data_IF_265456014341
#
_entry.id   IF_265456014341
#
_cell.length_a   1.000
_cell.length_b   1.000
_cell.length_c   1.000
_cell.angle_alpha   90.00
_cell.angle_beta   90.00
_cell.angle_gamma   90.00
#
_symmetry.space_group_name_H-M   'P 1'
#
loop_
_entity.id
_entity.type
_entity.pdbx_description
1 polymer ?
#
# COMPACT_ATOMS: atom_id res chain seq x y z
N UNK A 1 -20.04 -21.25 11.78
CA UNK A 1 -20.12 -20.06 12.15
C UNK A 1 -18.79 -19.36 11.80
N UNK A 2 -18.80 -18.72 10.79
CA UNK A 2 -17.51 -17.57 10.15
C UNK A 2 -16.88 -16.75 11.32
N UNK A 3 -16.55 -17.12 12.44
CA UNK A 3 -16.04 -15.93 13.29
C UNK A 3 -15.21 -14.63 11.96
N UNK A 4 -16.11 -13.66 11.99
CA UNK A 4 -14.85 -13.04 10.78
C UNK A 4 -13.55 -12.63 11.93
N UNK A 5 -12.62 -12.87 11.50
CA UNK A 5 -11.36 -12.30 12.03
C UNK A 5 -11.27 -10.80 12.21
N UNK A 6 -12.00 -10.29 13.79
CA UNK A 6 -11.47 -9.19 13.97
C UNK A 6 -10.12 -8.37 13.72
N UNK A 7 -10.34 -7.05 12.77
CA UNK A 7 -8.46 -6.88 12.90
C UNK A 7 -8.00 -6.51 13.76
N UNK A 8 -6.01 -6.62 14.36
CA UNK A 8 -5.75 -6.10 14.78
C UNK A 8 -5.34 -4.08 15.14
N UNK A 9 -5.26 -3.90 15.94
CA UNK A 9 -5.11 -2.22 15.61
C UNK A 9 -3.90 -1.98 15.05
N UNK A 10 -4.03 -1.09 14.17
CA UNK A 10 -2.60 -0.69 12.75
C UNK A 10 -1.99 0.20 13.31
N UNK A 11 -1.06 0.02 13.93
CA UNK A 11 0.33 0.79 14.58
C UNK A 11 1.43 0.22 13.75
N UNK A 12 1.22 1.23 12.56
CA UNK A 12 2.99 1.32 11.56
C UNK A 12 3.31 2.20 11.66
N UNK A 13 4.40 2.80 11.61
CA UNK A 13 5.37 4.06 11.08
C UNK A 13 5.42 3.94 9.69
N UNK A 14 5.17 4.88 9.26
CA UNK A 14 5.11 5.07 7.55
C UNK A 14 6.71 4.80 6.99
N UNK A 15 8.04 4.94 7.83
CA UNK A 15 9.18 5.03 7.86
C UNK A 15 9.47 3.58 7.42
N UNK A 16 8.62 2.57 8.00
CA UNK A 16 9.23 1.26 8.28
C UNK A 16 9.51 0.74 6.89
N UNK A 17 10.22 0.05 6.69
CA UNK A 17 10.70 -0.60 5.27
C UNK A 17 9.32 -1.59 4.97
N UNK A 18 8.69 -2.17 5.69
CA UNK A 18 7.80 -3.26 5.51
C UNK A 18 6.51 -2.69 5.51
N UNK A 19 6.15 -0.94 5.68
CA UNK A 19 5.08 -0.24 6.23
C UNK A 19 3.96 -0.47 4.59
N UNK A 20 4.52 -0.81 3.44
CA UNK A 20 3.45 -0.91 2.34
C UNK A 20 3.13 -1.90 2.54
N UNK A 21 3.64 -3.23 2.63
CA UNK A 21 3.15 -4.66 2.88
C UNK A 21 2.00 -4.94 3.70
N UNK A 22 2.18 -4.34 5.35
CA UNK A 22 2.06 -4.17 6.61
C UNK A 22 0.34 -3.69 6.29
N UNK A 23 0.12 -2.31 5.78
CA UNK A 23 -0.38 -1.77 5.20
C UNK A 23 -1.83 -2.27 3.96
N UNK A 24 -1.57 -2.40 3.33
CA UNK A 24 -2.17 -3.57 2.38
C UNK A 24 -2.80 -4.66 2.40
N UNK A 25 -1.76 -5.67 3.49
CA UNK A 25 -2.75 -6.58 4.28
C UNK A 25 -3.75 -6.35 5.27
N UNK A 26 -3.34 -5.45 5.95
CA UNK A 26 -4.33 -4.76 7.31
C UNK A 26 -5.47 -4.30 6.78
N UNK A 27 -5.05 -3.56 5.62
CA UNK A 27 -6.73 -3.17 4.49
C UNK A 27 -7.19 -3.79 4.12
N UNK A 28 -6.53 -5.23 3.93
CA UNK A 28 -7.73 -6.01 3.16
C UNK A 28 -8.32 -6.99 4.54
N UNK A 29 -7.90 -6.75 5.56
CA UNK A 29 -8.05 -7.99 6.65
C UNK A 29 -9.41 -6.77 7.11
N UNK A 30 -9.36 -5.08 7.53
CA UNK A 30 -10.11 -5.00 7.53
C UNK A 30 -11.54 -4.37 6.58
N UNK A 31 -11.38 -4.54 5.30
CA UNK A 31 -12.59 -4.33 4.27
C UNK A 31 -13.26 -5.93 4.63
N UNK A 32 -12.30 -6.85 4.70
CA UNK A 32 -13.04 -8.62 4.87
C UNK A 32 -14.20 -8.32 6.01
N UNK A 33 -13.21 -7.93 7.31
CA UNK A 33 -14.40 -7.49 8.28
C UNK A 33 -15.59 -6.45 8.24
N UNK A 34 -15.68 -5.65 7.47
CA UNK A 34 -16.42 -4.83 7.55
C UNK A 34 -17.36 -5.01 6.47
N UNK A 35 -17.07 -6.25 5.49
CA UNK A 35 -17.73 -6.87 4.33
C UNK A 35 -18.27 -7.98 5.72
N UNK A 36 -18.41 -8.40 6.46
CA UNK A 36 -18.92 -8.98 7.17
C UNK A 36 -19.87 -8.60 8.00
N UNK A 37 -20.16 -7.16 8.30
CA UNK A 37 -21.06 -6.52 8.85
C UNK A 37 -22.42 -6.08 8.34
N UNK A 38 -23.26 -7.02 8.76
CA UNK A 38 -24.83 -6.81 7.53
C UNK A 38 -25.55 -5.64 7.94
N UNK A 39 -25.42 -4.56 8.30
CA UNK A 39 -25.59 -3.52 9.16
C UNK A 39 -24.92 -2.27 9.28
N UNK A 40 -23.83 -2.52 8.18
CA UNK A 40 -22.48 -1.82 8.25
C UNK A 40 -23.46 -0.77 7.08
N UNK A 41 -23.42 0.60 7.82
CA UNK A 41 -23.28 2.16 7.21
C UNK A 41 -22.55 3.10 6.78
N UNK A 42 -22.05 3.76 5.24
CA UNK A 42 -21.02 4.54 5.23
C UNK A 42 -20.56 5.34 6.66
N UNK A 43 -21.68 6.08 7.19
CA UNK A 43 -21.02 6.97 8.37
C UNK A 43 -20.21 6.22 9.08
N UNK A 44 -20.71 5.05 9.90
CA UNK A 44 -20.26 3.78 10.93
C UNK A 44 -18.99 3.70 10.12
N UNK A 45 -18.15 3.80 8.90
CA UNK A 45 -17.22 2.92 8.65
C UNK A 45 -15.69 3.97 8.86
N UNK A 46 -16.08 5.17 9.02
CA UNK A 46 -14.73 6.02 9.74
C UNK A 46 -14.65 6.08 11.11
N UNK A 47 -15.96 6.27 11.66
CA UNK A 47 -15.32 5.79 13.41
C UNK A 47 -15.07 4.13 13.68
N UNK A 48 -15.37 3.61 12.80
CA UNK A 48 -14.71 2.23 12.80
C UNK A 48 -13.26 2.24 12.73
N UNK A 49 -12.63 2.90 11.51
CA UNK A 49 -11.35 2.81 11.10
C UNK A 49 -10.90 3.82 12.11
N UNK A 50 -11.28 4.56 12.89
CA UNK A 50 -10.35 5.36 14.03
C UNK A 50 -10.48 4.87 15.03
N UNK A 51 -11.36 3.59 15.45
CA UNK A 51 -11.15 2.78 16.56
C UNK A 51 -9.90 1.95 16.00
N UNK A 52 -9.97 1.15 15.15
CA UNK A 52 -8.80 0.49 15.00
C UNK A 52 -7.35 0.97 14.11
N UNK A 53 -7.31 1.72 14.63
CA UNK A 53 -5.73 2.38 14.19
C UNK A 53 -5.53 3.13 15.44
N UNK A 54 -4.41 3.42 15.78
CA UNK A 54 -3.32 3.97 17.13
C UNK A 54 -3.36 5.55 16.70
N UNK A 55 -3.16 6.40 17.71
CA UNK A 55 -3.24 7.88 17.48
C UNK A 55 -2.38 8.53 16.69
N UNK A 56 -0.76 7.61 16.43
CA UNK A 56 0.01 8.39 15.45
C UNK A 56 -0.26 8.05 14.21
N UNK A 57 -1.38 7.00 13.96
CA UNK A 57 -1.92 6.77 12.44
C UNK A 57 -3.51 8.09 12.65
N UNK A 58 -4.23 8.14 13.29
CA UNK A 58 -5.24 8.97 13.25
C UNK A 58 -4.86 10.41 13.03
N UNK A 59 -3.89 10.94 13.66
CA UNK A 59 -3.33 12.47 13.06
C UNK A 59 -3.52 12.52 11.93
N UNK A 60 -2.90 11.50 11.02
CA UNK A 60 -2.86 11.85 9.40
C UNK A 60 -4.27 11.93 8.53
N UNK A 61 -5.44 11.80 9.32
CA UNK A 61 -6.53 11.91 8.50
C UNK A 61 -7.91 12.01 9.70
N UNK A 62 -7.33 13.31 10.45
CA UNK A 62 -8.27 13.16 11.72
C UNK A 62 -9.27 14.26 11.12
N UNK A 63 -8.47 15.33 10.61
CA UNK A 63 -9.58 15.85 9.13
C UNK A 63 -10.23 15.38 8.19
N UNK A 64 -10.41 14.08 7.99
CA UNK A 64 -11.15 13.45 7.09
C UNK A 64 -12.66 13.30 7.79
N UNK A 65 -14.12 13.51 6.74
CA UNK A 65 -15.42 13.51 6.96
C UNK A 65 -15.88 12.21 6.15
N UNK A 66 -15.04 11.51 5.82
CA UNK A 66 -15.32 10.29 4.75
C UNK A 66 -13.87 9.73 4.62
N UNK A 67 -14.94 7.96 5.04
CA UNK A 67 -13.94 6.95 4.84
C UNK A 67 -12.74 7.11 3.74
N UNK A 68 -13.25 6.90 2.55
CA UNK A 68 -12.70 6.85 1.46
C UNK A 68 -11.72 8.52 1.32
N UNK A 69 -12.18 9.15 1.98
CA UNK A 69 -10.61 10.47 2.23
C UNK A 69 -10.06 9.60 3.03
N UNK A 70 -9.96 9.12 4.01
CA UNK A 70 -8.96 8.37 5.30
C UNK A 70 -8.72 7.85 4.43
N UNK A 71 -9.10 6.42 3.93
CA UNK A 71 -8.04 5.54 3.20
C UNK A 71 -7.21 6.31 2.12
N UNK A 72 -7.76 7.27 1.21
CA UNK A 72 -6.90 7.64 0.23
C UNK A 72 -5.86 8.40 0.54
N UNK A 73 -5.82 9.30 1.80
CA UNK A 73 -4.40 9.63 2.60
C UNK A 73 -3.68 8.58 3.23
N UNK A 74 -3.76 7.37 3.88
CA UNK A 74 -3.50 6.48 4.21
C UNK A 74 -2.35 5.74 3.19
N UNK A 75 -3.73 5.12 1.83
CA UNK A 75 -2.57 4.90 0.99
C UNK A 75 -1.64 5.55 0.18
N UNK A 76 -1.58 6.86 0.52
CA UNK A 76 -0.34 7.81 -0.09
C UNK A 76 0.24 7.72 0.83
N UNK A 77 0.24 7.77 1.93
CA UNK A 77 0.67 7.72 3.00
C UNK A 77 2.02 6.51 3.17
N UNK A 78 1.58 5.38 3.07
CA UNK A 78 2.13 4.16 3.33
C UNK A 78 2.07 3.36 2.07
N UNK A 79 1.38 3.41 0.79
CA UNK A 79 2.33 3.29 -0.41
C UNK A 79 2.76 4.29 -0.83
N UNK A 80 4.28 4.06 -1.08
CA UNK A 80 5.18 5.24 -1.38
C UNK A 80 5.07 5.07 -2.71
N UNK A 81 4.74 6.18 -3.47
CA UNK A 81 4.23 6.31 -5.01
C UNK A 81 5.32 6.04 -5.25
N UNK A 82 5.52 5.14 -6.50
CA UNK A 82 7.30 4.71 -6.89
C UNK A 82 7.38 5.41 -7.92
N UNK A 83 8.73 6.48 -8.00
CA UNK A 83 8.93 6.77 -9.12
C UNK A 83 9.20 6.95 -9.75
N UNK A 84 8.42 6.43 -10.97
CA UNK A 84 8.49 5.77 -12.24
C UNK A 84 9.95 6.05 -13.25
N UNK A 85 10.49 7.47 -12.82
CA UNK A 85 11.52 7.93 -13.59
C UNK A 85 12.49 7.13 -13.03
N UNK A 86 12.60 7.29 -11.36
CA UNK A 86 13.95 6.57 -11.09
C UNK A 86 14.18 4.78 -11.11
N UNK A 87 12.83 4.07 -11.43
CA UNK A 87 12.16 2.86 -11.42
C UNK A 87 12.60 2.50 -13.26
N UNK A 88 12.34 3.13 -14.23
CA UNK A 88 13.51 3.45 -15.55
C UNK A 88 14.20 3.93 -15.55
N UNK A 89 15.05 4.69 -15.05
CA UNK A 89 16.43 4.42 -14.78
C UNK A 89 17.10 3.50 -14.58
N UNK A 90 16.94 3.45 -13.07
CA UNK A 90 17.51 1.62 -12.63
C UNK A 90 17.40 0.16 -13.41
N UNK A 91 16.24 0.33 -14.48
CA UNK A 91 16.48 -0.80 -15.41
C UNK A 91 17.09 -0.63 -16.21
N UNK A 92 17.13 0.85 -17.03
CA UNK A 92 17.93 1.20 -18.42
C UNK A 92 19.20 1.25 -18.12
N UNK A 93 19.44 1.37 -16.73
CA UNK A 93 21.45 1.16 -16.74
C UNK A 93 21.31 0.03 -15.91
N UNK A 94 20.81 -0.86 -15.35
CA UNK A 94 21.28 -2.11 -15.10
C UNK A 94 22.05 -2.98 -16.01
N UNK A 95 22.97 -3.56 -16.09
CA UNK A 95 24.38 -4.63 -16.70
C UNK A 95 24.32 -5.68 -15.84
N UNK A 96 24.69 -6.61 -16.99
CA UNK A 96 25.02 -7.83 -15.98
C UNK A 96 26.03 -7.63 -15.52
N UNK A 97 26.09 -8.33 -14.25
CA UNK A 97 27.29 -8.88 -13.16
C UNK A 97 28.47 -9.63 -13.86
N UNK A 98 29.75 -9.24 -13.20
CA UNK A 98 30.63 -11.04 -13.74
C UNK A 98 30.10 -12.21 -13.20
N UNK A 99 29.80 -11.91 -12.21
CA UNK A 99 29.44 -13.35 -11.47
C UNK A 99 28.01 -13.36 -11.38
N UNK A 100 27.15 -13.13 -12.02
CA UNK A 100 25.73 -13.66 -12.19
C UNK A 100 25.80 -14.05 -13.63
N UNK A 101 24.62 -15.00 -13.40
CA UNK A 101 24.29 -16.12 -14.65
C UNK A 101 23.21 -15.15 -15.22
N UNK A 102 22.67 -15.41 -16.52
CA UNK A 102 21.86 -15.05 -17.76
C UNK A 102 20.48 -14.87 -17.58
N UNK A 103 20.09 -16.02 -16.10
CA UNK A 103 18.72 -16.26 -15.87
C UNK A 103 18.44 -15.22 -14.73
N UNK A 104 19.23 -14.78 -13.39
CA UNK A 104 19.66 -14.90 -12.57
C UNK A 104 19.36 -13.06 -12.88
N UNK A 105 19.91 -12.53 -13.93
CA UNK A 105 19.89 -11.14 -14.51
C UNK A 105 18.08 -11.08 -15.00
N UNK A 106 18.10 -11.91 -15.70
CA UNK A 106 16.93 -12.10 -16.25
C UNK A 106 15.29 -11.69 -14.93
N UNK A 107 16.16 -12.77 -14.02
CA UNK A 107 14.67 -12.46 -13.20
C UNK A 107 14.59 -10.96 -12.76
N UNK A 108 16.24 -10.77 -12.22
CA UNK A 108 16.02 -9.22 -11.43
C UNK A 108 15.82 -8.08 -12.86
N UNK A 109 15.68 -8.10 -13.92
CA UNK A 109 15.32 -7.05 -15.07
C UNK A 109 13.64 -7.49 -14.83
N UNK A 110 13.15 -8.96 -14.54
CA UNK A 110 11.59 -8.84 -14.50
C UNK A 110 10.96 -8.35 -13.62
N UNK A 111 11.56 -7.98 -12.12
CA UNK A 111 11.87 -7.47 -10.89
C UNK A 111 11.45 -5.84 -11.34
N UNK A 112 12.55 -5.42 -11.95
CA UNK A 112 12.78 -3.87 -11.76
C UNK A 112 11.27 -3.13 -13.06
N UNK A 113 11.06 -4.25 -14.22
CA UNK A 113 9.76 -4.23 -14.49
C UNK A 113 8.75 -3.96 -14.07
N UNK A 114 8.27 -4.40 -12.93
CA UNK A 114 7.34 -3.99 -12.63
C UNK A 114 6.78 -3.01 -11.49
N UNK A 115 8.05 -2.28 -11.32
CA UNK A 115 8.04 -1.07 -10.67
C UNK A 115 8.18 0.26 -12.22
N UNK A 116 8.04 0.04 -13.08
CA UNK A 116 8.28 0.75 -14.36
C UNK A 116 6.96 1.37 -14.89
N UNK A 117 5.91 0.75 -14.79
CA UNK A 117 4.56 1.75 -15.20
C UNK A 117 4.13 1.93 -16.34
N UNK A 118 4.22 1.49 -17.29
CA UNK A 118 4.23 1.22 -18.98
C UNK A 118 3.61 2.06 -19.39
N UNK A 119 3.09 3.20 -18.89
CA UNK A 119 2.37 4.00 -19.47
C UNK A 119 3.49 4.99 -20.61
N UNK A 120 2.93 5.23 -21.74
CA UNK A 120 3.61 5.93 -22.51
C UNK A 120 3.87 7.53 -21.93
N UNK A 121 4.73 8.25 -22.18
CA UNK A 121 5.35 9.29 -21.86
C UNK A 121 4.95 10.32 -23.31
N UNK A 122 3.76 10.86 -23.06
CA UNK A 122 3.55 11.78 -24.33
C UNK A 122 3.91 13.25 -23.90
N UNK A 123 5.69 13.02 -24.47
CA UNK A 123 6.32 14.29 -24.26
C UNK A 123 5.64 15.14 -25.33
N UNK A 124 5.31 16.28 -24.27
CA UNK A 124 4.54 17.80 -24.21
C UNK A 124 5.40 18.52 -25.09
#
# INVERSE_FOLDING_TARGET
MEQLLKPERFDIDPTCSNAETKWRHWKKTFENFLGGIKTLTEENKLPLLSNYVTSNVYQFFNDCTTYTGAIAILDSLFIKKRNVIIARHCLSTRNQQMEETVSEYLQVLNQLSKDCDFTDVKAE
#
